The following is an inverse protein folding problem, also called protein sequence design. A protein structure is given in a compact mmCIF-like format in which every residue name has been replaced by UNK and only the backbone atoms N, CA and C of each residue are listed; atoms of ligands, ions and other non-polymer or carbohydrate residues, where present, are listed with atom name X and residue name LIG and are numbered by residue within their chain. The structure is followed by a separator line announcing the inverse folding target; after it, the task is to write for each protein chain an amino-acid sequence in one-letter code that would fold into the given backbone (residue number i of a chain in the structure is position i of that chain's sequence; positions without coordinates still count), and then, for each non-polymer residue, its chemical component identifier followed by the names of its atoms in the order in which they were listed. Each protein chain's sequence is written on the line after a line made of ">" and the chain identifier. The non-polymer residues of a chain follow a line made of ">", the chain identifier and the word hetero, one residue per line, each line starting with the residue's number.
data_IF_483698431677
#
_entry.id   IF_483698431677
#
_cell.length_a   1.000
_cell.length_b   1.000
_cell.length_c   1.000
_cell.angle_alpha   90.00
_cell.angle_beta   90.00
_cell.angle_gamma   90.00
#
_symmetry.space_group_name_H-M   'P 1'
#
loop_
_entity.id
_entity.type
_entity.pdbx_description
1 polymer ?
#
# COMPACT_ATOMS: atom_id res chain seq x y z
N UNK A 1 -1.09 -8.29 5.05
CA UNK A 1 0.20 -8.08 5.38
C UNK A 1 0.37 -7.04 5.93
N UNK A 2 -0.32 -5.79 5.68
CA UNK A 2 -0.16 -4.76 7.10
C UNK A 2 -1.11 -5.15 8.27
N UNK A 3 -2.23 -5.52 8.30
CA UNK A 3 -3.00 -6.19 9.61
C UNK A 3 -1.92 -7.21 10.05
N UNK A 4 -1.31 -7.65 9.32
CA UNK A 4 -0.40 -9.09 9.67
C UNK A 4 0.65 -8.81 10.74
N UNK A 5 1.28 -7.66 10.07
CA UNK A 5 2.63 -6.45 10.46
C UNK A 5 1.86 -6.43 11.99
N UNK A 6 1.13 -5.83 12.27
CA UNK A 6 0.35 -5.47 13.79
C UNK A 6 -0.25 -6.45 14.41
N UNK A 7 -0.02 -7.94 14.04
CA UNK A 7 -0.33 -8.82 14.63
C UNK A 7 -2.12 -9.26 14.55
N UNK A 8 -2.75 -8.47 13.79
CA UNK A 8 -4.05 -8.38 13.60
C UNK A 8 -4.57 -9.89 12.58
N UNK A 9 -5.59 -11.26 13.27
CA UNK A 9 -5.89 -11.73 12.11
C UNK A 9 -7.19 -11.14 11.66
N UNK A 10 -6.61 -10.58 10.71
CA UNK A 10 -7.76 -10.08 9.26
C UNK A 10 -7.36 -10.53 7.90
N UNK A 11 -8.31 -11.03 7.40
CA UNK A 11 -8.18 -11.91 6.36
C UNK A 11 -8.49 -10.86 5.12
N UNK A 12 -7.67 -10.48 3.95
CA UNK A 12 -8.39 -9.16 2.74
C UNK A 12 -9.82 -10.02 2.54
N UNK A 13 -10.45 -11.03 2.87
CA UNK A 13 -11.99 -11.02 2.48
C UNK A 13 -12.76 -10.45 3.80
N UNK A 14 -12.69 -10.57 4.56
CA UNK A 14 -13.01 -9.79 5.97
C UNK A 14 -12.85 -8.68 6.02
N UNK A 15 -12.28 -7.81 5.02
CA UNK A 15 -11.92 -6.33 5.29
C UNK A 15 -12.75 -6.07 4.11
N UNK A 16 -12.73 -6.67 2.70
CA UNK A 16 -13.80 -6.50 1.57
C UNK A 16 -15.35 -7.10 1.73
N UNK A 17 -16.06 -8.30 2.82
CA UNK A 17 -17.14 -8.30 3.09
C UNK A 17 -17.87 -7.09 4.04
N UNK A 18 -16.55 -6.48 4.67
CA UNK A 18 -16.91 -5.48 5.68
C UNK A 18 -17.48 -4.17 4.73
N UNK A 19 -16.31 -3.98 3.89
CA UNK A 19 -16.28 -2.52 2.96
C UNK A 19 -17.63 -2.62 1.83
N UNK A 20 -18.16 -3.73 1.68
CA UNK A 20 -19.31 -3.89 0.80
C UNK A 20 -20.86 -4.57 1.37
N UNK A 21 -20.83 -4.78 2.75
CA UNK A 21 -22.26 -4.90 3.38
C UNK A 21 -22.39 -6.54 2.71
N UNK A 22 -21.59 -7.34 2.49
CA UNK A 22 -21.50 -8.19 1.98
C UNK A 22 -21.80 -9.79 2.42
N UNK A 23 -23.37 -10.33 2.31
CA UNK A 23 -23.84 -11.59 2.84
C UNK A 23 -23.34 -12.61 2.89
N UNK A 24 -22.68 -12.89 1.73
CA UNK A 24 -21.55 -13.79 1.41
C UNK A 24 -20.22 -13.44 1.31
N UNK A 25 -19.35 -14.16 1.44
CA UNK A 25 -17.79 -14.11 0.99
C UNK A 25 -17.37 -13.75 -0.04
N UNK A 26 -16.82 -12.76 -0.73
CA UNK A 26 -16.31 -12.15 -1.53
C UNK A 26 -14.80 -12.87 -2.02
N UNK A 27 -14.57 -13.74 -0.99
CA UNK A 27 -13.65 -14.89 -1.68
C UNK A 27 -13.96 -15.83 -2.83
N UNK A 28 -13.63 -15.14 -3.83
CA UNK A 28 -13.48 -16.19 -4.94
C UNK A 28 -11.77 -16.60 -4.42
N UNK A 29 -11.73 -17.88 -4.48
CA UNK A 29 -10.54 -18.47 -4.17
C UNK A 29 -9.50 -18.18 -5.68
N UNK A 30 -8.35 -18.22 -5.21
CA UNK A 30 -7.23 -18.49 -6.40
C UNK A 30 -8.03 -18.53 -7.94
N UNK A 31 -7.46 -17.99 -8.85
CA UNK A 31 -7.61 -17.70 -10.19
C UNK A 31 -8.60 -17.11 -11.05
N UNK A 32 -8.38 -15.76 -10.32
CA UNK A 32 -8.64 -14.57 -11.37
C UNK A 32 -10.35 -14.49 -11.77
N UNK A 33 -11.10 -14.38 -10.92
CA UNK A 33 -12.28 -14.00 -11.49
C UNK A 33 -13.16 -13.07 -9.80
N UNK A 34 -12.59 -12.85 -9.34
CA UNK A 34 -12.50 -11.58 -8.46
C UNK A 34 -12.84 -10.37 -8.92
N UNK A 35 -12.29 -9.92 -10.27
CA UNK A 35 -11.98 -8.99 -11.17
C UNK A 35 -12.36 -7.34 -12.01
N UNK A 36 -14.00 -7.62 -11.63
CA UNK A 36 -14.55 -7.14 -12.19
C UNK A 36 -15.23 -5.99 -11.86
N UNK A 37 -16.07 -5.59 -10.71
CA UNK A 37 -16.67 -4.78 -9.88
C UNK A 37 -16.15 -4.14 -8.72
N UNK A 38 -15.67 -4.03 -7.87
CA UNK A 38 -15.06 -3.25 -6.90
C UNK A 38 -13.32 -2.79 -6.41
N UNK A 39 -13.65 -2.16 -7.23
CA UNK A 39 -12.30 -1.18 -6.49
C UNK A 39 -12.32 -0.20 -5.85
N UNK A 40 -11.76 -0.76 -4.67
CA UNK A 40 -11.87 -0.53 -3.54
C UNK A 40 -10.64 1.21 -3.63
N UNK A 41 -11.49 2.66 -3.49
CA UNK A 41 -11.18 3.92 -3.57
C UNK A 41 -10.00 3.95 -2.62
N UNK A 42 -8.76 4.62 -2.92
CA UNK A 42 -7.64 4.94 -1.68
C UNK A 42 -8.65 5.68 -0.15
N UNK A 43 -9.73 6.41 -0.32
CA UNK A 43 -10.35 7.00 0.63
C UNK A 43 -10.98 5.78 1.20
N UNK A 44 -12.03 5.03 0.57
CA UNK A 44 -12.51 3.59 1.24
C UNK A 44 -11.69 2.41 1.85
N UNK A 45 -10.41 2.39 1.67
CA UNK A 45 -9.58 1.28 2.33
C UNK A 45 -9.05 2.46 3.27
N UNK A 46 -8.98 4.00 3.02
CA UNK A 46 -8.41 4.39 4.22
C UNK A 46 -9.35 5.09 5.62
N UNK A 47 -10.74 4.93 5.35
CA UNK A 47 -11.78 4.55 6.18
C UNK A 47 -11.88 3.36 7.30
N UNK A 48 -11.30 2.11 6.44
CA UNK A 48 -11.53 0.97 6.85
C UNK A 48 -10.62 0.62 8.40
N UNK A 49 -9.07 1.39 7.72
CA UNK A 49 -8.02 1.41 8.79
C UNK A 49 -8.68 2.20 10.26
N UNK A 50 -9.52 3.04 10.07
CA UNK A 50 -10.28 3.71 11.21
C UNK A 50 -11.26 2.71 11.87
N UNK A 51 -12.29 1.85 11.06
CA UNK A 51 -13.10 1.06 11.80
C UNK A 51 -12.07 -0.25 12.57
N UNK A 52 -10.99 -0.55 11.93
CA UNK A 52 -10.11 -1.77 12.99
C UNK A 52 -9.52 -1.03 13.72
N UNK A 53 -9.36 0.43 14.11
CA UNK A 53 -9.10 1.35 15.15
C UNK A 53 -7.50 1.91 15.10
N UNK A 54 -6.70 2.09 13.99
CA UNK A 54 -5.95 2.74 13.78
C UNK A 54 -6.32 4.20 13.21
N UNK A 55 -5.54 5.00 13.66
CA UNK A 55 -5.20 6.36 13.51
C UNK A 55 -4.23 6.30 11.95
N UNK A 56 -3.94 7.13 11.19
CA UNK A 56 -3.02 6.82 9.91
C UNK A 56 -3.58 8.68 9.83
N UNK A 57 -2.09 8.35 8.78
CA UNK A 57 -2.49 9.74 7.39
C UNK A 57 -2.41 9.34 6.06
N UNK A 58 -3.36 10.40 5.28
CA UNK A 58 -2.92 10.01 4.03
C UNK A 58 -2.45 11.51 3.21
N UNK A 59 -1.86 10.89 2.05
CA UNK A 59 -0.97 11.69 1.28
C UNK A 59 -1.83 11.44 -0.49
N UNK A 60 -2.44 12.64 -0.69
CA UNK A 60 -3.31 12.75 -2.10
C UNK A 60 -2.21 13.38 -2.94
N UNK A 61 -1.28 13.08 -3.64
CA UNK A 61 -0.32 13.60 -4.57
C UNK A 61 0.71 12.36 -5.03
N UNK A 62 0.76 12.93 -6.63
CA UNK A 62 2.23 12.47 -7.23
C UNK A 62 3.08 13.48 -6.96
N UNK A 63 4.56 13.37 -6.49
CA UNK A 63 4.57 11.61 -6.86
C UNK A 63 4.98 10.98 -5.72
N UNK A 64 4.02 10.66 -4.86
CA UNK A 64 3.89 9.98 -3.71
C UNK A 64 4.47 10.13 -2.36
N UNK A 65 5.27 9.40 -1.26
CA UNK A 65 6.04 10.07 -0.38
C UNK A 65 6.78 10.57 -0.28
N UNK A 66 7.21 11.99 0.01
CA UNK A 66 8.81 12.27 -0.25
C UNK A 66 9.79 11.18 0.84
N UNK A 67 10.68 11.22 0.13
CA UNK A 67 11.87 10.46 0.68
C UNK A 67 12.34 10.47 2.33
N UNK A 68 12.49 11.64 2.84
CA UNK A 68 12.23 11.71 4.13
C UNK A 68 11.19 11.20 5.39
N UNK A 69 10.00 10.83 4.79
CA UNK A 69 8.52 10.75 5.26
C UNK A 69 8.96 9.47 5.39
N UNK A 70 9.47 8.59 3.96
CA UNK A 70 9.97 7.27 3.78
C UNK A 70 10.98 6.26 5.09
N UNK A 71 12.01 7.44 5.37
CA UNK A 71 12.86 7.05 6.38
C UNK A 71 12.09 7.44 7.26
N UNK A 72 11.63 8.02 7.82
CA UNK A 72 10.96 7.76 9.35
C UNK A 72 9.93 7.27 9.26
N UNK A 73 8.97 7.02 8.54
CA UNK A 73 7.97 5.80 9.05
C UNK A 73 8.56 4.34 9.08
N UNK A 74 9.85 4.08 7.83
CA UNK A 74 10.26 2.90 8.23
C UNK A 74 11.33 2.63 9.49
N UNK A 75 11.93 3.64 9.65
CA UNK A 75 13.57 3.34 10.47
C UNK A 75 12.88 3.99 11.81
N UNK A 76 12.40 5.17 12.10
CA UNK A 76 11.47 5.84 13.62
C UNK A 76 10.33 4.85 13.93
N UNK A 77 9.55 4.86 13.10
CA UNK A 77 8.03 3.81 13.34
C UNK A 77 8.06 2.72 13.62
N UNK A 78 8.66 1.69 12.73
CA UNK A 78 8.55 0.56 12.27
C UNK A 78 7.29 0.71 11.39
N UNK A 79 7.13 1.35 10.63
CA UNK A 79 5.47 1.50 10.15
C UNK A 79 5.44 1.26 8.82
N UNK A 80 4.91 0.41 8.12
CA UNK A 80 4.66 -0.33 6.74
C UNK A 80 3.70 1.54 6.28
N UNK A 81 4.08 1.62 5.18
CA UNK A 81 3.39 2.44 4.33
C UNK A 81 2.55 1.40 3.02
N UNK A 82 1.19 1.75 2.86
CA UNK A 82 0.11 1.82 1.89
C UNK A 82 0.41 2.39 0.85
N UNK A 83 0.88 2.18 -0.53
CA UNK A 83 1.00 2.64 -1.59
C UNK A 83 -0.07 2.46 -2.66
N UNK A 84 -0.80 3.35 -3.27
CA UNK A 84 -1.74 2.92 -3.76
C UNK A 84 -1.14 3.14 -5.49
N UNK A 85 -0.49 2.51 -7.38
CA UNK A 85 -0.37 3.08 -7.77
C UNK A 85 -1.65 3.20 -8.88
N UNK A 86 -1.45 4.21 -10.07
CA UNK A 86 -2.01 4.36 -10.94
C UNK A 86 -1.60 4.03 -12.18
N UNK A 87 -2.41 3.49 -13.10
CA UNK A 87 -1.58 3.33 -14.47
C UNK A 87 -2.38 4.52 -15.65
N UNK A 88 -2.10 5.28 -15.79
CA UNK A 88 -3.12 6.59 -16.49
C UNK A 88 -3.62 7.20 -15.07
N UNK A 89 -5.12 7.15 -15.48
CA UNK A 89 -6.31 8.17 -15.07
C UNK A 89 -6.59 7.07 -13.80
N UNK A 90 -6.61 5.80 -13.75
CA UNK A 90 -7.10 4.91 -12.33
C UNK A 90 -6.38 4.21 -11.64
N UNK A 91 -6.65 4.52 -10.25
CA UNK A 91 -5.77 3.40 -9.71
C UNK A 91 -6.03 2.01 -10.68
N UNK A 92 -4.72 1.59 -9.85
CA UNK A 92 -5.09 -0.07 -10.60
C UNK A 92 -4.69 -1.20 -9.61
N UNK A 93 -3.67 -0.59 -8.68
CA UNK A 93 -2.91 -1.93 -8.07
C UNK A 93 -2.05 -0.80 -6.57
N UNK A 94 -2.20 -1.78 -5.51
CA UNK A 94 -1.77 -1.51 -4.05
C UNK A 94 -0.79 -2.19 -3.82
N UNK A 95 0.33 -1.59 -3.54
CA UNK A 95 1.86 -2.04 -2.82
C UNK A 95 1.76 -1.84 -1.50
N UNK A 96 2.46 -2.38 -0.71
CA UNK A 96 3.29 -1.99 0.70
C UNK A 96 4.78 -2.04 0.81
N UNK A 97 5.24 -0.87 1.12
CA UNK A 97 6.71 -0.55 1.39
C UNK A 97 6.82 -0.65 2.86
N UNK A 98 7.84 -1.52 2.86
CA UNK A 98 8.06 -2.05 4.17
C UNK A 98 9.95 -1.76 4.74
N UNK A 99 10.93 -1.11 3.60
CA UNK A 99 12.58 -1.00 4.17
C UNK A 99 12.73 -0.19 2.87
N UNK A 100 13.71 0.45 3.38
CA UNK A 100 14.44 1.18 2.53
C UNK A 100 15.63 1.06 2.34
N UNK A 101 16.30 1.48 1.60
CA UNK A 101 18.32 1.40 1.53
C UNK A 101 18.97 2.70 0.60
N UNK A 102 19.85 3.16 1.29
CA UNK A 102 20.67 4.22 1.00
C UNK A 102 21.29 4.21 0.19
N UNK A 103 21.47 4.57 -1.33
CA UNK A 103 23.02 4.27 -2.01
C UNK A 103 23.96 5.25 -1.98
N UNK A 104 24.84 4.32 -1.55
CA UNK A 104 25.99 5.44 -1.73
C UNK A 104 26.83 5.67 -3.04
N UNK A 105 26.37 5.27 -4.55
CA UNK A 105 26.58 5.45 -5.59
C UNK A 105 25.73 6.87 -6.02
N UNK A 106 25.88 7.98 -6.47
CA UNK A 106 25.67 8.84 -7.31
C UNK A 106 24.92 8.52 -8.29
N UNK A 107 25.29 7.52 -9.10
CA UNK A 107 24.13 7.06 -9.89
C UNK A 107 23.13 6.14 -10.01
N UNK A 108 23.14 6.00 -8.45
CA UNK A 108 22.14 4.70 -8.40
C UNK A 108 21.19 5.63 -7.18
N UNK A 109 20.22 5.68 -8.14
CA UNK A 109 18.63 6.19 -7.14
C UNK A 109 18.27 4.89 -5.43
N UNK A 110 18.33 5.87 -4.50
CA UNK A 110 17.80 5.47 -3.11
C UNK A 110 16.77 4.30 -3.61
N UNK A 111 16.51 3.36 -3.18
CA UNK A 111 15.62 2.16 -3.00
C UNK A 111 14.54 2.27 -1.99
N UNK A 112 13.47 1.66 -2.22
CA UNK A 112 12.44 1.46 -1.67
C UNK A 112 12.12 -0.02 -1.66
N UNK A 113 12.19 -0.98 -0.53
CA UNK A 113 11.51 -2.33 -0.77
C UNK A 113 10.15 -2.25 -0.70
N UNK A 114 9.79 -2.94 -1.66
CA UNK A 114 8.07 -2.95 -1.73
C UNK A 114 7.77 -3.95 -1.86
N UNK A 115 6.39 -4.81 -1.19
CA UNK A 115 5.91 -6.08 -1.91
C UNK A 115 4.67 -6.03 -2.36
N UNK A 116 4.11 -6.36 -3.36
CA UNK A 116 3.17 -6.50 -4.14
C UNK A 116 1.95 -7.82 -3.30
N UNK A 117 1.44 -7.63 -2.87
CA UNK A 117 -0.11 -8.13 -2.26
C UNK A 117 -0.01 -9.41 -3.33
N UNK A 118 -0.78 -9.36 -4.82
CA UNK A 118 -1.22 -10.39 -5.63
C UNK A 118 -0.38 -11.31 -5.64
N UNK A 119 0.82 -11.16 -5.72
CA UNK A 119 1.40 -12.75 -5.77
C UNK A 119 2.73 -13.07 -4.44
N UNK A 120 2.53 -11.77 -3.79
CA UNK A 120 3.75 -11.64 -1.91
C UNK A 120 4.89 -11.73 -2.49
N UNK A 121 5.23 -10.69 -3.78
CA UNK A 121 7.29 -10.82 -4.06
C UNK A 121 7.02 -9.25 -3.46
N UNK A 122 8.00 -9.37 -2.47
CA UNK A 122 8.90 -8.25 -2.29
C UNK A 122 9.88 -8.38 -2.84
N UNK A 123 10.26 -6.82 -3.40
CA UNK A 123 11.51 -6.04 -4.56
C UNK A 123 12.29 -5.12 -4.38
N UNK A 124 13.33 -4.73 -4.21
CA UNK A 124 14.00 -3.77 -4.63
C UNK A 124 13.76 -2.79 -5.59
N UNK A 125 12.95 -1.12 -5.32
CA UNK A 125 12.77 -0.51 -6.76
C UNK A 125 13.19 1.12 -6.33
N UNK A 126 14.05 1.58 -7.33
CA UNK A 126 14.19 2.68 -7.57
C UNK A 126 13.09 3.80 -6.69
N UNK A 127 13.73 5.04 -5.90
CA UNK A 127 12.76 5.80 -5.31
C UNK A 127 11.78 6.93 -6.63
N UNK A 128 13.02 7.08 -7.51
CA UNK A 128 12.14 8.28 -8.45
C UNK A 128 11.99 7.39 -9.64
N UNK A 129 11.88 5.79 -9.51
CA UNK A 129 11.02 5.08 -10.73
C UNK A 129 9.87 4.56 -10.21
N UNK A 130 9.67 4.41 -8.93
CA UNK A 130 8.10 4.39 -8.27
C UNK A 130 7.43 5.52 -8.60
N UNK A 131 7.79 6.60 -8.62
CA UNK A 131 7.41 8.02 -9.05
C UNK A 131 7.44 8.48 -10.64
N UNK A 132 8.04 8.00 -11.15
CA UNK A 132 8.15 8.46 -13.02
C UNK A 132 8.98 7.44 -13.40
N UNK A 133 8.06 6.64 -14.09
CA UNK A 133 8.54 6.40 -15.61
C UNK A 133 8.45 4.82 -16.35
N UNK A 134 7.54 3.65 -15.40
CA UNK A 134 7.29 2.68 -15.63
C UNK A 134 5.72 2.49 -16.34
N UNK A 135 5.18 3.58 -16.46
CA UNK A 135 3.91 3.25 -16.52
C UNK A 135 2.79 2.96 -15.26
N UNK A 136 3.65 2.82 -14.02
CA UNK A 136 2.99 2.92 -12.92
C UNK A 136 3.24 4.31 -12.11
N UNK A 137 2.16 4.47 -11.59
CA UNK A 137 2.47 6.39 -10.57
C UNK A 137 2.08 6.17 -9.22
N UNK A 138 2.82 6.14 -8.33
CA UNK A 138 2.61 6.39 -6.98
C UNK A 138 1.31 7.85 -6.66
N UNK A 139 0.51 7.55 -6.11
CA UNK A 139 -0.71 8.96 -6.41
C UNK A 139 -1.13 8.78 -5.43
N UNK A 140 -1.35 7.96 -4.59
CA UNK A 140 -2.09 8.14 -2.74
C UNK A 140 -0.70 7.32 -1.77
N UNK A 141 -0.54 7.92 -0.69
CA UNK A 141 -0.24 6.79 0.35
C UNK A 141 -1.24 7.02 2.08
N UNK A 142 -1.09 5.83 2.25
CA UNK A 142 -1.88 5.95 3.64
C UNK A 142 -0.71 5.47 4.87
N UNK A 143 -0.03 6.20 5.53
CA UNK A 143 0.96 5.82 6.38
C UNK A 143 1.00 6.55 7.75
N UNK A 144 2.11 6.02 8.53
CA UNK A 144 1.65 6.66 10.28
C UNK A 144 0.80 5.78 10.64
N UNK A 145 0.53 4.63 10.67
CA UNK A 145 0.13 3.81 11.23
C UNK A 145 0.22 3.57 12.80
N UNK A 146 -0.84 3.67 13.51
CA UNK A 146 -0.80 3.84 15.16
C UNK A 146 -1.71 3.25 15.56
N UNK A 147 -1.79 2.22 16.80
CA UNK A 147 -3.17 1.95 17.48
C UNK A 147 -2.99 2.04 19.19
N UNK A 148 -3.82 2.85 19.51
CA UNK A 148 -3.62 2.47 21.15
C UNK A 148 -3.84 1.43 21.93
#
# INVERSE_FOLDING_TARGET
>A
MIAEYYNLDLEQCEIVNHLYELEEPACCYYYGLCDLYWADTPQDVSNEWEHYGFTKRDLSWSPGLPWNEIKKQIACFSSPIQAFISFGLNYGHVEVVIGYREESDPYVDNQIHACDPLDGACYWVADPDYRSGQGRNWSYSIYDFSRD
#
